data_IF_540141197746
#
_entry.id   IF_540141197746
#
_cell.length_a   1.000
_cell.length_b   1.000
_cell.length_c   1.000
_cell.angle_alpha   90.00
_cell.angle_beta   90.00
_cell.angle_gamma   90.00
#
_symmetry.space_group_name_H-M   'P 1'
#
loop_
_entity.id
_entity.type
_entity.pdbx_description
1 polymer ?
#
# COMPACT_ATOMS: atom_id res chain seq x y z
N UNK A 1 -6.48 26.37 5.78
CA UNK A 1 -6.01 25.34 4.81
C UNK A 1 -7.33 25.19 3.82
N UNK A 2 -7.32 25.28 2.45
CA UNK A 2 -7.98 24.82 1.16
C UNK A 2 -8.22 23.59 1.15
N UNK A 3 -9.69 23.12 1.75
CA UNK A 3 -10.19 21.67 1.81
C UNK A 3 -9.86 21.10 0.08
N UNK A 4 -8.80 20.38 0.08
CA UNK A 4 -8.51 19.29 -1.25
C UNK A 4 -9.38 18.47 -1.52
N UNK A 5 -10.82 19.13 -1.55
CA UNK A 5 -12.01 18.34 -2.53
C UNK A 5 -11.63 17.83 -3.47
N UNK A 6 -11.99 16.22 -3.82
CA UNK A 6 -11.74 15.22 -4.87
C UNK A 6 -13.13 15.48 -5.73
N UNK A 7 -12.85 16.55 -6.66
CA UNK A 7 -14.10 16.90 -7.97
C UNK A 7 -14.24 15.67 -8.25
N UNK A 8 -13.51 14.44 -8.90
CA UNK A 8 -14.69 13.51 -9.23
C UNK A 8 -13.35 11.82 -8.46
N UNK A 9 -14.76 11.57 -7.11
CA UNK A 9 -14.47 9.98 -7.01
C UNK A 9 -15.03 9.09 -7.51
N UNK A 10 -14.38 7.87 -7.71
CA UNK A 10 -14.44 6.63 -7.93
C UNK A 10 -15.60 5.92 -7.09
N UNK A 11 -16.86 5.48 -7.88
CA UNK A 11 -17.52 4.92 -7.03
C UNK A 11 -17.06 3.64 -6.36
N UNK A 12 -17.43 3.27 -4.98
CA UNK A 12 -16.75 1.68 -4.54
C UNK A 12 -17.92 0.50 -4.62
N UNK A 13 -16.60 -0.27 -5.71
CA UNK A 13 -17.63 -1.30 -5.42
C UNK A 13 -17.08 -2.70 -4.88
N UNK A 14 -18.39 -3.40 -3.96
CA UNK A 14 -18.42 -4.47 -2.99
C UNK A 14 -17.76 -5.48 -4.05
N UNK A 15 -17.28 -6.38 -2.73
CA UNK A 15 -16.93 -7.49 -3.29
C UNK A 15 -18.31 -8.53 -3.28
N UNK A 16 -18.15 -8.95 -4.45
CA UNK A 16 -19.48 -10.07 -5.09
C UNK A 16 -19.46 -11.18 -4.48
N UNK A 17 -20.28 -12.31 -4.09
CA UNK A 17 -20.05 -13.39 -3.63
C UNK A 17 -19.30 -14.56 -4.54
N UNK A 18 -19.39 -14.03 -6.11
CA UNK A 18 -18.41 -14.58 -7.21
C UNK A 18 -17.43 -14.79 -6.94
N UNK A 19 -16.84 -13.39 -6.60
CA UNK A 19 -15.12 -12.75 -6.51
C UNK A 19 -15.02 -13.38 -5.27
N UNK A 20 -15.89 -13.49 -3.83
CA UNK A 20 -15.26 -13.78 -3.00
C UNK A 20 -14.68 -15.54 -2.65
N UNK A 21 -15.20 -16.22 -3.71
CA UNK A 21 -15.35 -17.88 -4.02
C UNK A 21 -14.34 -17.88 -4.85
N UNK A 22 -14.42 -17.33 -5.73
CA UNK A 22 -12.78 -17.08 -6.52
C UNK A 22 -11.56 -16.44 -5.62
N UNK A 23 -12.04 -15.83 -4.88
CA UNK A 23 -10.72 -14.89 -3.55
C UNK A 23 -10.40 -16.46 -2.51
N UNK A 24 -11.16 -17.27 -2.11
CA UNK A 24 -11.30 -18.59 -1.47
C UNK A 24 -10.90 -19.77 -2.59
N UNK A 25 -10.97 -19.54 -3.57
CA UNK A 25 -10.11 -20.39 -3.93
C UNK A 25 -8.81 -20.74 -4.87
N UNK A 26 -8.13 -19.72 -4.92
CA UNK A 26 -6.95 -19.03 -5.03
C UNK A 26 -6.13 -18.65 -3.76
N UNK A 27 -6.76 -19.03 -2.56
CA UNK A 27 -6.08 -19.21 -1.15
C UNK A 27 -5.60 -17.30 -0.81
N UNK A 28 -6.34 -16.42 -1.44
CA UNK A 28 -6.46 -15.32 -1.06
C UNK A 28 -7.29 -14.97 0.25
N UNK A 29 -8.49 -15.37 -0.03
CA UNK A 29 -8.97 -14.86 1.38
C UNK A 29 -8.62 -15.68 2.77
N UNK A 30 -7.85 -14.81 4.04
CA UNK A 30 -7.42 -15.59 4.82
C UNK A 30 -8.21 -14.56 5.69
N UNK A 31 -8.77 -15.35 6.82
CA UNK A 31 -9.15 -14.65 8.33
C UNK A 31 -7.65 -13.85 8.78
N UNK A 32 -7.59 -11.89 8.58
CA UNK A 32 -7.12 -11.60 9.24
C UNK A 32 -7.28 -11.02 10.92
N UNK A 33 -6.67 -10.48 11.53
CA UNK A 33 -6.66 -10.28 13.01
C UNK A 33 -6.91 -8.91 13.17
N UNK A 34 -7.30 -8.22 11.86
CA UNK A 34 -7.70 -6.50 12.36
C UNK A 34 -8.23 -5.77 10.85
N UNK A 35 -9.73 -5.59 10.98
CA UNK A 35 -9.89 -4.77 9.96
C UNK A 35 -9.90 -3.37 10.02
N UNK A 36 -9.89 -2.39 8.48
CA UNK A 36 -10.24 -1.14 7.99
C UNK A 36 -10.49 -0.37 9.38
N UNK A 37 -11.70 -0.89 10.01
CA UNK A 37 -12.81 0.11 10.77
C UNK A 37 -12.18 0.02 12.58
N UNK A 38 -10.88 -0.94 12.20
CA UNK A 38 -10.74 -1.10 13.63
C UNK A 38 -9.53 -0.01 13.97
N UNK A 39 -8.70 0.22 12.42
CA UNK A 39 -8.11 1.14 12.75
C UNK A 39 -8.63 2.98 12.52
N UNK A 40 -9.94 2.95 12.23
CA UNK A 40 -10.48 4.10 12.06
C UNK A 40 -10.49 4.42 14.15
N UNK A 41 -10.56 4.08 14.43
CA UNK A 41 -11.38 4.36 16.14
C UNK A 41 -9.87 4.91 16.62
N UNK A 42 -8.89 5.46 16.02
CA UNK A 42 -8.08 6.44 16.58
C UNK A 42 -8.12 7.55 17.19
N UNK A 43 -7.71 8.46 18.37
CA UNK A 43 -7.99 9.03 18.82
C UNK A 43 -7.58 10.53 18.45
N UNK A 44 -6.42 10.01 18.39
CA UNK A 44 -5.85 11.41 17.66
C UNK A 44 -4.68 11.28 16.50
N UNK A 45 -4.59 12.59 15.93
CA UNK A 45 -3.34 12.48 14.89
C UNK A 45 -2.49 13.67 14.70
N UNK A 46 -1.40 13.46 14.02
CA UNK A 46 -0.45 15.01 14.01
C UNK A 46 -0.32 14.27 12.07
N UNK A 47 -0.10 15.67 11.80
CA UNK A 47 0.54 15.86 10.14
C UNK A 47 1.59 15.37 10.04
N UNK A 48 1.73 14.82 8.80
CA UNK A 48 3.54 13.88 8.32
C UNK A 48 3.57 14.84 7.59
N UNK A 49 5.19 15.94 7.48
CA UNK A 49 5.61 16.70 6.42
C UNK A 49 6.47 15.83 6.20
N UNK A 50 7.19 16.12 4.46
CA UNK A 50 8.71 15.78 4.19
C UNK A 50 9.78 15.91 5.07
N UNK A 51 10.63 16.04 4.29
CA UNK A 51 11.91 16.37 4.57
C UNK A 51 12.00 18.44 4.27
N UNK A 52 11.40 18.37 3.10
CA UNK A 52 11.17 20.29 3.34
C UNK A 52 10.30 20.21 3.60
N UNK A 53 9.76 19.86 4.38
CA UNK A 53 8.51 20.77 5.70
C UNK A 53 6.92 20.91 4.77
N UNK A 54 7.07 20.42 3.71
CA UNK A 54 5.70 20.15 3.12
C UNK A 54 4.81 19.20 4.05
N UNK A 55 3.66 19.74 3.71
CA UNK A 55 2.41 18.58 4.37
C UNK A 55 2.13 17.59 3.03
N UNK A 56 2.53 16.05 3.55
CA UNK A 56 2.33 14.81 2.56
C UNK A 56 0.98 14.45 2.74
N UNK A 57 -0.15 15.09 3.19
CA UNK A 57 -1.44 14.37 3.67
C UNK A 57 -2.03 13.27 3.96
N UNK A 58 -0.76 12.95 4.81
CA UNK A 58 -0.88 11.74 5.67
C UNK A 58 -0.99 12.09 6.80
N UNK A 59 -1.83 11.60 7.85
CA UNK A 59 -1.74 12.19 9.79
C UNK A 59 -1.70 10.68 10.34
N UNK A 60 -0.30 10.73 11.25
CA UNK A 60 -0.21 9.82 11.88
C UNK A 60 -0.99 9.50 13.18
N UNK A 61 -1.23 8.00 13.34
CA UNK A 61 -2.94 8.03 14.13
C UNK A 61 -2.38 7.50 15.59
N UNK A 62 -2.77 7.98 16.68
CA UNK A 62 -2.59 7.68 18.32
C UNK A 62 -3.71 6.73 18.68
N UNK A 63 -3.19 5.43 19.04
CA UNK A 63 -4.41 5.33 19.69
C UNK A 63 -4.56 5.01 21.23
N UNK A 64 -5.21 4.87 21.76
CA UNK A 64 -5.61 4.33 23.61
C UNK A 64 -4.69 3.77 23.74
N UNK A 65 -3.98 3.18 25.11
CA UNK A 65 -2.43 2.35 25.39
C UNK A 65 -3.45 0.96 25.30
N UNK A 66 -4.49 0.83 25.95
CA UNK A 66 -5.05 -0.39 26.12
C UNK A 66 -5.43 -1.32 24.45
N UNK A 67 -5.67 -0.38 23.48
CA UNK A 67 -5.82 -0.60 22.35
C UNK A 67 -4.56 -1.14 21.54
N UNK A 68 -3.42 -0.40 21.98
CA UNK A 68 -2.69 0.05 21.03
C UNK A 68 -1.58 -1.39 21.43
N UNK A 69 -1.34 -2.17 21.81
CA UNK A 69 -0.61 -3.63 22.38
C UNK A 69 -1.57 -4.24 21.37
N UNK A 70 -2.96 -4.61 21.48
CA UNK A 70 -3.99 -5.22 20.79
C UNK A 70 -3.83 -5.14 19.11
N UNK A 71 -3.61 -3.89 18.78
CA UNK A 71 -3.37 -2.87 17.42
C UNK A 71 -1.87 -3.81 16.50
N UNK A 72 -1.13 -3.50 17.75
CA UNK A 72 0.33 -3.59 17.42
C UNK A 72 0.39 -5.39 16.89
N UNK A 73 0.16 -6.07 17.89
CA UNK A 73 0.04 -7.62 17.76
C UNK A 73 -0.69 -8.00 16.44
N UNK A 74 -1.69 -7.57 16.35
CA UNK A 74 -2.57 -7.59 15.33
C UNK A 74 -2.32 -6.99 13.87
N UNK A 75 -1.64 -6.07 13.95
CA UNK A 75 -0.28 -6.21 12.56
C UNK A 75 0.41 -6.45 12.49
N UNK A 76 1.31 -6.64 13.44
CA UNK A 76 2.58 -7.93 13.32
C UNK A 76 2.58 -9.38 12.56
N UNK A 77 0.89 -9.84 13.31
CA UNK A 77 0.43 -10.88 12.21
C UNK A 77 0.04 -10.47 11.05
N UNK A 78 -0.68 -9.71 10.59
CA UNK A 78 -0.62 -9.55 9.17
C UNK A 78 0.46 -9.28 8.08
N UNK A 79 1.53 -8.66 9.16
CA UNK A 79 2.80 -8.55 8.59
C UNK A 79 3.62 -10.11 8.32
N UNK A 80 3.21 -10.71 9.64
CA UNK A 80 3.73 -12.70 9.03
C UNK A 80 2.87 -13.00 8.10
N UNK A 81 1.50 -13.09 7.66
CA UNK A 81 0.30 -13.62 7.06
C UNK A 81 0.86 -12.82 5.43
N UNK A 82 1.55 -11.86 5.64
CA UNK A 82 2.07 -11.23 4.23
C UNK A 82 2.85 -11.59 3.51
N UNK A 83 4.16 -11.59 4.13
CA UNK A 83 5.42 -11.65 4.14
C UNK A 83 5.99 -12.75 4.24
N UNK A 84 5.81 -13.28 5.45
CA UNK A 84 6.37 -14.67 5.61
C UNK A 84 5.51 -16.01 5.70
N UNK A 85 5.86 -16.53 6.41
CA UNK A 85 5.25 -18.06 6.09
C UNK A 85 4.53 -18.36 6.99
N UNK A 86 3.79 -16.96 7.72
CA UNK A 86 2.95 -17.19 9.15
C UNK A 86 3.51 -17.51 10.27
N UNK A 87 5.38 -17.71 10.29
CA UNK A 87 5.86 -17.83 12.03
C UNK A 87 5.44 -16.52 12.90
N UNK A 88 5.03 -16.69 13.79
CA UNK A 88 5.22 -15.71 15.10
C UNK A 88 5.95 -15.49 15.93
N UNK A 89 7.29 -16.56 15.64
CA UNK A 89 8.20 -16.31 16.57
C UNK A 89 9.02 -15.15 16.30
N UNK A 90 8.73 -14.33 15.05
CA UNK A 90 8.99 -13.06 14.70
C UNK A 90 8.86 -12.01 15.09
N UNK A 91 7.44 -11.87 15.78
CA UNK A 91 6.23 -11.19 16.53
C UNK A 91 7.41 -10.33 17.41
N UNK A 92 8.46 -11.15 18.44
CA UNK A 92 9.25 -10.21 19.32
C UNK A 92 10.40 -9.42 18.41
N UNK A 93 10.30 -9.65 17.00
CA UNK A 93 11.45 -8.75 16.25
C UNK A 93 10.97 -7.69 15.55
N UNK A 94 9.65 -7.82 15.60
CA UNK A 94 9.09 -6.95 14.56
C UNK A 94 8.62 -5.77 15.91
N UNK A 95 8.74 -4.35 15.14
CA UNK A 95 8.22 -3.45 15.68
C UNK A 95 7.16 -2.65 14.93
N UNK A 96 5.85 -2.11 14.83
CA UNK A 96 4.67 -1.08 14.36
C UNK A 96 5.97 0.38 14.86
N UNK A 97 6.23 0.83 14.48
CA UNK A 97 6.58 2.07 13.89
C UNK A 97 5.73 2.89 13.90
N UNK A 98 5.06 3.01 12.93
CA UNK A 98 3.94 3.93 12.87
C UNK A 98 2.35 3.56 12.01
N UNK A 99 1.65 4.38 12.33
CA UNK A 99 0.48 3.94 11.41
C UNK A 99 -0.02 5.40 10.80
N UNK A 100 0.02 5.37 9.30
CA UNK A 100 -0.35 6.79 9.00
C UNK A 100 -1.52 6.92 8.28
N UNK A 101 -2.61 7.51 8.23
CA UNK A 101 -4.14 7.76 7.56
C UNK A 101 -3.59 8.59 6.27
N UNK A 102 -4.50 8.15 5.53
CA UNK A 102 -4.26 9.07 3.96
C UNK A 102 -5.30 9.85 4.37
N UNK A 103 -5.64 10.94 4.18
CA UNK A 103 -6.80 12.45 4.79
C UNK A 103 -7.30 12.36 2.84
N UNK A 104 -6.73 11.93 1.49
CA UNK A 104 -7.04 12.81 0.43
C UNK A 104 -7.14 11.13 -0.14
N UNK A 105 -7.16 10.11 0.01
CA UNK A 105 -7.17 9.02 -1.02
C UNK A 105 -8.92 8.64 -1.16
N UNK A 106 -8.27 8.57 -2.30
CA UNK A 106 -10.25 7.93 -2.66
C UNK A 106 -11.16 6.44 -1.44
N UNK A 107 -9.99 5.28 -1.22
CA UNK A 107 -10.19 4.82 -0.20
C UNK A 107 -9.80 4.64 1.43
N UNK A 108 -8.78 6.06 1.47
CA UNK A 108 -8.56 6.31 2.81
C UNK A 108 -7.74 5.60 3.19
N UNK A 109 -6.46 5.18 2.71
CA UNK A 109 -5.39 3.63 3.53
C UNK A 109 -4.89 4.67 4.24
N UNK A 110 -4.96 3.20 4.88
CA UNK A 110 -3.90 3.38 5.54
C UNK A 110 -2.47 2.33 5.77
N UNK A 111 -1.23 3.37 6.19
CA UNK A 111 0.01 2.69 5.69
C UNK A 111 0.79 2.14 7.17
N UNK A 112 1.00 1.56 7.45
CA UNK A 112 1.73 0.58 8.30
C UNK A 112 3.41 0.38 8.53
N UNK A 113 4.00 0.77 9.15
CA UNK A 113 5.44 0.78 9.36
C UNK A 113 5.93 -0.48 10.17
N UNK A 114 6.26 -1.55 9.85
CA UNK A 114 7.18 -2.69 10.41
C UNK A 114 8.46 -3.00 10.55
N UNK A 115 9.01 -2.31 11.48
CA UNK A 115 10.56 -2.37 11.51
C UNK A 115 11.17 -3.71 12.00
N UNK A 116 11.79 -4.46 11.43
CA UNK A 116 12.11 -5.30 12.19
C UNK A 116 13.81 -4.92 13.63
N UNK A 117 13.27 -5.26 14.31
CA UNK A 117 14.61 -4.16 15.54
C UNK A 117 16.36 -4.98 14.99
N UNK A 118 16.02 -6.34 14.67
CA UNK A 118 17.69 -7.41 14.39
C UNK A 118 18.13 -6.77 13.53
N UNK A 119 17.67 -5.99 12.40
CA UNK A 119 18.56 -5.83 11.35
C UNK A 119 18.28 -4.19 10.78
N UNK A 120 17.13 -3.43 11.25
CA UNK A 120 16.76 -2.00 11.57
C UNK A 120 16.03 -2.14 10.17
N UNK A 121 15.55 -3.40 9.29
CA UNK A 121 15.00 -3.31 8.01
C UNK A 121 13.02 -2.97 8.28
N UNK A 122 13.19 -1.91 6.89
CA UNK A 122 11.49 -1.85 7.67
C UNK A 122 10.51 -1.74 5.78
N UNK A 123 9.45 -2.21 6.14
CA UNK A 123 8.20 -2.31 5.16
C UNK A 123 7.31 -2.04 5.50
N UNK A 124 6.68 -1.42 4.32
CA UNK A 124 5.30 -1.03 4.66
C UNK A 124 4.50 -2.00 3.96
N UNK A 125 3.19 -1.96 4.93
CA UNK A 125 1.68 -2.43 3.84
C UNK A 125 0.68 -1.49 3.97
N UNK A 126 -0.45 -1.61 3.48
CA UNK A 126 -1.24 -0.73 3.38
C UNK A 126 -2.43 -1.47 3.67
N UNK A 127 -3.55 -0.92 4.52
CA UNK A 127 -4.52 -1.74 5.00
C UNK A 127 -5.73 -0.44 4.11
N UNK A 128 -6.80 -0.88 3.17
CA UNK A 128 -7.44 -0.44 2.65
C UNK A 128 -9.09 -1.02 2.66
N UNK A 129 -10.00 -0.11 2.41
CA UNK A 129 -11.20 -0.93 2.11
C UNK A 129 -11.42 -1.64 1.17
N UNK A 130 -11.40 -2.57 0.99
CA UNK A 130 -12.20 -4.04 -0.10
C UNK A 130 -12.58 -3.16 -1.22
N UNK A 131 -11.81 -2.73 -2.43
CA UNK A 131 -12.78 -2.63 -3.29
C UNK A 131 -12.91 -3.52 -4.69
N UNK A 132 -13.73 -4.46 -5.62
CA UNK A 132 -13.85 -5.51 -6.12
C UNK A 132 -13.14 -4.91 -7.44
N UNK A 133 -12.89 -3.85 -7.48
CA UNK A 133 -12.36 -3.51 -8.60
C UNK A 133 -10.75 -3.13 -8.18
N UNK A 134 -10.14 -2.84 -7.16
CA UNK A 134 -8.82 -2.94 -7.13
C UNK A 134 -8.49 -4.37 -6.75
N UNK A 135 -9.17 -5.50 -6.24
CA UNK A 135 -8.56 -6.95 -6.24
C UNK A 135 -8.47 -7.21 -7.57
N UNK A 136 -9.49 -7.04 -8.24
CA UNK A 136 -9.21 -7.49 -10.03
C UNK A 136 -8.26 -7.18 -10.12
N UNK A 137 -7.59 -5.83 -10.34
CA UNK A 137 -6.43 -4.86 -10.54
C UNK A 137 -5.05 -5.53 -9.87
N UNK A 138 -5.37 -6.05 -8.84
CA UNK A 138 -4.51 -6.77 -8.22
C UNK A 138 -3.81 -8.50 -8.79
N UNK A 139 -5.36 -9.04 -9.24
CA UNK A 139 -4.69 -10.39 -9.51
C UNK A 139 -4.35 -10.30 -11.01
N UNK A 140 -5.40 -9.38 -11.92
CA UNK A 140 -4.88 -9.44 -13.28
C UNK A 140 -2.93 -8.93 -13.39
N UNK A 141 -2.25 -7.88 -11.92
CA UNK A 141 -0.87 -8.00 -12.14
C UNK A 141 -0.43 -8.71 -11.42
N UNK A 142 -1.11 -10.07 -10.77
CA UNK A 142 -0.31 -10.81 -10.10
C UNK A 142 -0.28 -12.14 -11.46
N UNK A 143 -1.53 -12.35 -12.47
CA UNK A 143 -1.09 -12.78 -13.23
C UNK A 143 -0.41 -12.76 -14.63
N UNK A 144 0.13 -10.86 -14.88
CA UNK A 144 0.45 -11.08 -15.87
C UNK A 144 1.76 -10.00 -15.72
N UNK A 145 1.98 -9.37 -14.41
CA UNK A 145 3.54 -9.03 -14.00
C UNK A 145 4.68 -10.18 -13.57
N UNK A 146 5.90 -9.91 -14.40
CA UNK A 146 6.67 -10.98 -13.31
C UNK A 146 6.94 -10.80 -12.35
N UNK A 147 6.56 -9.43 -11.46
CA UNK A 147 6.46 -9.04 -10.00
C UNK A 147 5.65 -8.92 -9.39
N UNK A 148 5.02 -10.46 -8.33
CA UNK A 148 3.76 -10.50 -7.50
C UNK A 148 3.95 -9.68 -6.76
N UNK A 149 2.57 -8.70 -6.31
CA UNK A 149 2.52 -8.09 -5.17
C UNK A 149 2.11 -8.91 -4.21
N UNK A 150 1.90 -9.26 -3.17
CA UNK A 150 1.50 -9.84 -1.69
C UNK A 150 0.19 -8.77 -1.69
N UNK A 151 -1.16 -9.78 -1.24
CA UNK A 151 -1.80 -8.77 -0.85
C UNK A 151 -2.92 -10.24 -0.60
N UNK A 152 -3.55 -9.74 0.68
CA UNK A 152 -5.25 -10.49 1.34
C UNK A 152 -5.93 -9.79 1.27
N UNK A 153 -7.08 -10.26 0.84
CA UNK A 153 -8.64 -9.84 1.45
C UNK A 153 -9.64 -10.67 2.24
N UNK A 154 -10.16 -9.90 3.58
CA UNK A 154 -11.01 -10.55 4.00
C UNK A 154 -12.35 -9.61 4.70
N UNK A 155 -13.37 -9.91 4.11
CA UNK A 155 -14.81 -9.35 3.92
C UNK A 155 -14.41 -8.18 3.31
N UNK A 156 -14.49 -6.84 4.02
CA UNK A 156 -14.47 -5.77 3.81
C UNK A 156 -13.06 -5.11 3.54
N UNK A 157 -12.33 -5.76 3.95
CA UNK A 157 -10.49 -4.85 4.41
C UNK A 157 -9.88 -5.95 3.15
N UNK A 158 -9.07 -5.20 2.81
CA UNK A 158 -7.93 -5.78 1.78
C UNK A 158 -6.48 -5.00 2.33
N UNK A 159 -5.65 -5.75 2.45
CA UNK A 159 -4.38 -5.85 2.72
C UNK A 159 -3.43 -6.18 1.60
N UNK A 160 -2.37 -4.89 1.17
CA UNK A 160 -1.68 -4.98 -0.12
C UNK A 160 0.16 -4.43 0.86
N UNK A 161 1.02 -5.28 -0.33
CA UNK A 161 2.16 -4.87 -0.18
C UNK A 161 2.64 -3.90 -0.83
N UNK A 162 3.69 -3.03 -0.07
CA UNK A 162 4.12 -1.16 -0.19
C UNK A 162 5.26 -1.83 -1.52
N UNK A 163 4.98 -1.11 -2.86
CA UNK A 163 5.43 -1.16 -4.06
C UNK A 163 6.69 -0.09 -3.62
N UNK A 164 8.04 -0.38 -3.35
CA UNK A 164 9.24 0.32 -2.75
C UNK A 164 9.66 0.67 -4.33
N UNK A 165 9.99 2.26 -4.38
CA UNK A 165 10.52 2.43 -5.43
C UNK A 165 10.58 4.39 -5.31
N UNK A 166 10.63 5.04 -6.60
CA UNK A 166 10.70 6.49 -6.15
C UNK A 166 9.40 7.10 -7.13
N UNK A 167 9.05 7.61 -6.23
CA UNK A 167 7.76 8.56 -7.07
C UNK A 167 8.05 9.01 -8.75
N UNK A 168 7.44 8.28 -9.52
CA UNK A 168 7.69 8.91 -11.52
C UNK A 168 8.06 10.52 -11.52
N UNK A 169 7.38 11.26 -10.55
CA UNK A 169 6.99 12.49 -11.01
C UNK A 169 8.20 13.20 -10.22
N UNK A 170 8.87 12.95 -9.05
CA UNK A 170 9.99 13.12 -8.14
C UNK A 170 11.13 12.39 -8.67
N UNK A 171 10.93 11.92 -9.62
CA UNK A 171 12.51 11.32 -9.93
C UNK A 171 12.73 12.26 -11.23
N UNK A 172 11.44 12.47 -11.95
CA UNK A 172 11.49 13.15 -13.06
C UNK A 172 12.03 14.49 -13.08
N UNK A 173 11.33 15.39 -11.82
CA UNK A 173 11.84 16.54 -11.34
C UNK A 173 13.04 16.62 -10.55
N UNK A 174 13.56 16.02 -9.66
CA UNK A 174 14.54 15.70 -8.80
C UNK A 174 16.23 14.93 -9.31
N UNK A 175 16.21 14.17 -10.40
CA UNK A 175 16.77 13.26 -10.64
C UNK A 175 17.06 13.20 -11.54
N UNK A 176 16.08 12.78 -12.80
CA UNK A 176 16.30 13.15 -14.19
C UNK A 176 17.20 14.41 -14.88
N UNK A 177 17.48 14.98 -14.31
CA UNK A 177 17.93 16.74 -14.81
C UNK A 177 19.60 15.91 -14.63
N UNK A 178 19.56 15.34 -13.78
CA UNK A 178 21.45 14.85 -12.95
C UNK A 178 21.57 13.32 -13.68
N UNK A 179 21.05 12.86 -14.25
CA UNK A 179 21.67 11.76 -15.11
C UNK A 179 22.65 12.48 -16.30
N UNK A 180 23.65 11.21 -16.46
CA UNK A 180 24.28 11.32 -17.54
C UNK A 180 23.49 11.03 -19.19
N UNK A 181 23.90 10.93 -19.86
CA UNK A 181 23.18 11.09 -21.49
C UNK A 181 23.00 9.46 -21.95
N UNK A 182 23.64 8.97 -21.01
CA UNK A 182 23.96 7.18 -21.50
C UNK A 182 22.40 6.68 -20.31
N UNK A 183 22.67 6.86 -19.26
CA UNK A 183 21.36 6.42 -18.28
C UNK A 183 20.06 7.12 -19.08
N UNK A 184 20.21 8.53 -19.41
CA UNK A 184 18.72 9.06 -19.74
C UNK A 184 18.29 7.98 -21.12
N UNK A 185 19.32 7.70 -21.82
CA UNK A 185 19.04 6.79 -22.93
C UNK A 185 18.73 5.07 -22.84
N UNK A 186 18.91 5.00 -21.38
CA UNK A 186 18.21 3.18 -20.56
C UNK A 186 17.13 3.84 -20.22
N UNK A 187 16.93 5.14 -19.86
CA UNK A 187 15.90 5.48 -19.17
C UNK A 187 14.85 5.80 -19.62
N UNK A 188 14.68 6.18 -21.47
CA UNK A 188 13.84 6.18 -22.36
C UNK A 188 14.07 4.88 -22.98
N UNK A 189 14.66 4.01 -23.25
CA UNK A 189 14.68 2.57 -23.68
C UNK A 189 13.51 1.44 -22.97
N UNK A 190 13.98 1.89 -21.53
CA UNK A 190 13.12 0.80 -20.90
C UNK A 190 11.90 1.87 -20.38
N UNK A 191 11.25 2.50 -20.83
CA UNK A 191 10.26 3.30 -21.12
C UNK A 191 9.34 3.14 -22.02
N UNK A 192 10.51 3.23 -23.10
CA UNK A 192 9.21 2.34 -24.54
C UNK A 192 9.24 1.08 -24.31
N UNK A 193 10.36 0.48 -23.65
CA UNK A 193 9.48 -1.79 -23.90
C UNK A 193 8.39 -1.36 -22.76
N UNK A 194 8.16 -0.41 -21.41
CA UNK A 194 7.03 -0.56 -20.65
C UNK A 194 5.97 0.19 -21.01
N UNK A 195 6.00 0.78 -22.00
CA UNK A 195 4.44 1.31 -22.53
C UNK A 195 3.96 0.29 -23.82
N UNK A 196 5.31 -0.28 -24.44
CA UNK A 196 4.89 -1.17 -25.42
C UNK A 196 4.24 -2.43 -24.59
N UNK A 197 4.63 -3.14 -23.28
CA UNK A 197 4.06 -4.14 -22.76
C UNK A 197 2.69 -3.59 -21.99
N UNK A 198 2.52 -2.47 -21.69
CA UNK A 198 1.65 -1.55 -20.94
C UNK A 198 0.47 -1.87 -21.77
N UNK A 199 0.87 -1.10 -23.06
CA UNK A 199 -0.56 -1.38 -23.98
C UNK A 199 -1.13 -2.24 -24.20
N UNK A 200 -0.42 -3.79 -24.26
CA UNK A 200 -0.70 -4.86 -24.21
C UNK A 200 -1.32 -5.28 -22.83
N UNK A 201 -0.88 -5.03 -21.92
CA UNK A 201 -1.63 -4.91 -20.39
C UNK A 201 -2.34 -3.95 -19.62
N UNK A 202 -3.53 -3.56 -19.86
CA UNK A 202 -3.81 -2.09 -20.20
C UNK A 202 -4.41 -2.09 -18.52
N UNK A 203 -3.80 -2.25 -17.49
CA UNK A 203 -4.44 -2.99 -16.02
C UNK A 203 -3.76 -2.29 -15.17
N UNK A 204 -3.38 -0.71 -15.00
CA UNK A 204 -3.20 -0.21 -13.56
C UNK A 204 -3.07 1.39 -13.73
N UNK A 205 -3.49 1.55 -12.15
CA UNK A 205 -3.76 3.16 -11.84
C UNK A 205 -2.54 4.04 -12.46
N UNK A 206 -2.70 4.42 -13.88
CA UNK A 206 -1.47 4.83 -14.15
C UNK A 206 -1.69 6.52 -13.66
N UNK A 207 -0.59 6.85 -12.89
CA UNK A 207 -0.66 8.21 -12.13
C UNK A 207 1.02 9.03 -12.38
N UNK A 208 1.01 9.82 -12.56
CA UNK A 208 2.34 10.33 -12.44
C UNK A 208 3.12 9.98 -11.27
N UNK A 209 2.77 9.90 -9.93
CA UNK A 209 3.72 9.69 -8.96
C UNK A 209 3.45 8.15 -8.65
N UNK A 210 3.00 7.25 -9.93
CA UNK A 210 3.56 6.14 -9.55
C UNK A 210 5.05 5.58 -9.67
N UNK A 211 5.28 4.73 -9.16
CA UNK A 211 6.75 4.26 -9.06
C UNK A 211 7.81 4.10 -9.95
N UNK A 212 8.50 4.46 -10.09
CA UNK A 212 9.73 4.09 -10.98
C UNK A 212 10.84 2.57 -10.69
#
# INVERSE_FOLDING_TARGET
MEDLKISKKKPSFPITGKLHNYLQEYNRNIKIPIFYDDLLRFQGSIVVYDKQGKDTLWVRTYYNEFERETIDLSLKHVYSLLISDGNEEIFKYLNVDSIDYCTFGNSKPFRVKVRNILNDNYTYFYVKKADASRVYGLELEHMLSPYNLNFLVYKDTLIEEHISGIPGDEFIKNMLPDCLPNEKSQIAKEFVKFNERCTIRLLGDMRSYNYV
#
